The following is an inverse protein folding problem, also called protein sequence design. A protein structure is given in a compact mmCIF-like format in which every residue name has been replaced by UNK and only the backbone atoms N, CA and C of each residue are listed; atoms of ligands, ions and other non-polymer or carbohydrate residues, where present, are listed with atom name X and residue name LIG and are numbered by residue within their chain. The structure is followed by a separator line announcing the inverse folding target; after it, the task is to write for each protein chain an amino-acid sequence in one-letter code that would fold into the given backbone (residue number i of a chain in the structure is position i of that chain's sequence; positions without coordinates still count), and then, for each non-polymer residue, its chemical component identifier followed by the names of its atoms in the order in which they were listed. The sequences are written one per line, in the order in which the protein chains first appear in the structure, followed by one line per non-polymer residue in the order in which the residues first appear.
data_IF_900765139131
#
_entry.id   IF_900765139131
#
_cell.length_a   1.000
_cell.length_b   1.000
_cell.length_c   1.000
_cell.angle_alpha   90.00
_cell.angle_beta   90.00
_cell.angle_gamma   90.00
#
_symmetry.space_group_name_H-M   'P 1'
#
loop_
_entity.id
_entity.type
_entity.pdbx_description
1 polymer ?
#
# COMPACT_ATOMS: atom_id res chain seq x y z
N UNK A 1 -9.26 14.49 13.57
CA UNK A 1 -9.25 15.22 12.27
C UNK A 1 -8.54 14.05 11.32
N UNK A 2 -9.08 13.16 10.54
CA UNK A 2 -8.45 12.19 9.93
C UNK A 2 -7.47 12.39 8.55
N UNK A 3 -6.53 12.47 9.03
CA UNK A 3 -5.05 12.72 7.78
C UNK A 3 -5.41 11.81 6.23
N UNK A 4 -6.30 12.67 5.38
CA UNK A 4 -6.10 11.61 4.31
C UNK A 4 -4.93 11.25 3.19
N UNK A 5 -4.29 10.07 3.50
CA UNK A 5 -2.53 10.26 3.25
C UNK A 5 -2.79 9.10 1.56
N UNK A 6 -2.09 9.76 0.95
CA UNK A 6 -2.40 9.60 -0.58
C UNK A 6 -1.38 9.16 -0.82
N UNK A 7 -1.45 7.19 -1.70
CA UNK A 7 -0.73 6.35 -2.79
C UNK A 7 -0.84 7.62 -4.12
N UNK A 8 -0.20 7.77 -4.50
CA UNK A 8 0.03 8.89 -6.13
C UNK A 8 -0.25 7.34 -7.15
N UNK A 9 -0.93 7.24 -8.12
CA UNK A 9 -0.62 5.93 -9.07
C UNK A 9 -0.37 5.99 -10.39
N UNK A 10 1.08 5.94 -10.03
CA UNK A 10 1.82 5.66 -11.18
C UNK A 10 2.01 4.33 -11.56
N UNK A 11 1.77 3.36 -12.64
CA UNK A 11 1.78 2.31 -12.81
C UNK A 11 1.27 1.72 -13.84
N UNK A 12 1.67 1.14 -14.98
CA UNK A 12 0.54 0.32 -16.36
C UNK A 12 0.73 -0.91 -14.57
N UNK A 13 -0.88 -1.71 -14.57
CA UNK A 13 -0.69 -3.07 -14.14
C UNK A 13 -1.06 -4.07 -15.29
N UNK A 14 -0.51 -5.20 -14.93
CA UNK A 14 -1.05 -6.36 -15.93
C UNK A 14 -2.18 -6.62 -14.85
N UNK A 15 -3.27 -7.06 -15.52
CA UNK A 15 -4.40 -7.46 -14.75
C UNK A 15 -4.97 -8.89 -15.69
N UNK A 16 -4.73 -9.79 -14.58
CA UNK A 16 -5.11 -10.93 -14.32
C UNK A 16 -6.42 -10.71 -13.78
N UNK A 17 -7.56 -10.28 -14.01
CA UNK A 17 -8.30 -10.20 -13.23
C UNK A 17 -9.08 -11.57 -13.04
N UNK A 18 -8.73 -11.89 -11.77
CA UNK A 18 -9.45 -13.11 -11.24
C UNK A 18 -10.78 -12.73 -10.81
N UNK A 19 -11.73 -14.00 -11.06
CA UNK A 19 -13.37 -13.38 -10.99
C UNK A 19 -13.84 -13.57 -9.40
N UNK A 20 -12.83 -13.97 -8.70
CA UNK A 20 -13.02 -13.81 -7.16
C UNK A 20 -13.50 -12.76 -6.48
N UNK A 21 -14.27 -12.74 -5.55
CA UNK A 21 -14.60 -11.40 -4.79
C UNK A 21 -13.42 -11.45 -3.72
N UNK A 22 -12.90 -12.29 -3.29
CA UNK A 22 -11.40 -12.41 -2.35
C UNK A 22 -10.38 -12.08 -3.11
N UNK A 23 -9.05 -11.89 -2.06
CA UNK A 23 -7.77 -11.89 -3.21
C UNK A 23 -6.87 -11.54 -2.16
N UNK A 24 -5.94 -11.92 -2.39
CA UNK A 24 -4.47 -11.53 -1.69
C UNK A 24 -3.79 -10.62 -2.52
N UNK A 25 -2.76 -9.65 -1.27
CA UNK A 25 -2.39 -9.00 -2.47
C UNK A 25 -0.43 -9.26 -1.97
N UNK A 26 0.32 -9.25 -2.26
CA UNK A 26 1.96 -10.03 -2.01
C UNK A 26 2.96 -8.77 -2.20
N UNK A 27 3.36 -8.36 -1.35
CA UNK A 27 4.61 -7.53 -1.82
C UNK A 27 5.83 -7.46 -0.85
N UNK A 28 7.25 -7.70 -2.03
CA UNK A 28 7.83 -7.60 -1.25
C UNK A 28 8.92 -6.42 -1.51
N UNK A 29 9.21 -5.59 0.01
CA UNK A 29 10.42 -5.11 -0.11
C UNK A 29 11.82 -5.18 -0.03
N UNK A 30 12.20 -4.75 -1.05
CA UNK A 30 13.56 -4.95 -1.00
C UNK A 30 14.24 -4.03 -0.34
N UNK A 31 15.64 -4.24 0.89
CA UNK A 31 16.48 -3.19 1.40
C UNK A 31 15.52 -2.53 2.39
N UNK A 32 15.00 -2.89 3.52
CA UNK A 32 14.09 -2.76 4.37
C UNK A 32 14.89 -1.43 5.14
N UNK A 33 16.37 -0.93 5.54
CA UNK A 33 17.15 -0.59 5.81
C UNK A 33 17.22 1.06 4.99
N UNK A 34 17.19 0.81 3.70
CA UNK A 34 17.09 2.43 2.96
C UNK A 34 15.29 2.39 2.67
N UNK A 35 14.82 2.29 3.91
CA UNK A 35 13.55 2.72 3.35
C UNK A 35 13.24 3.79 3.93
N UNK A 36 13.01 5.15 2.73
CA UNK A 36 12.53 6.50 2.93
C UNK A 36 11.12 6.84 3.12
N UNK A 37 10.99 7.08 4.97
CA UNK A 37 9.63 7.03 5.29
C UNK A 37 8.18 6.57 4.44
N UNK A 38 8.11 6.37 3.48
CA UNK A 38 7.01 6.15 2.83
C UNK A 38 7.52 4.96 2.17
N UNK A 39 6.32 4.23 1.33
CA UNK A 39 6.65 3.23 0.38
C UNK A 39 5.44 2.58 -0.23
N UNK A 40 4.86 2.89 -1.48
CA UNK A 40 3.57 2.20 -2.12
C UNK A 40 3.83 0.96 -2.90
N UNK A 41 3.46 -0.40 -2.61
CA UNK A 41 3.08 -1.21 -3.59
C UNK A 41 2.81 -0.61 -4.85
N UNK A 42 3.11 -1.99 -5.77
CA UNK A 42 2.17 -2.18 -6.77
C UNK A 42 0.60 -1.94 -6.71
N UNK A 43 0.23 -1.81 -7.66
CA UNK A 43 -1.35 -1.58 -7.06
C UNK A 43 -1.93 -3.32 -7.79
N UNK A 44 -3.25 -3.47 -7.40
CA UNK A 44 -3.49 -5.05 -6.73
C UNK A 44 -4.63 -4.75 -7.31
N UNK A 45 -5.30 -5.63 -8.38
CA UNK A 45 -6.89 -5.82 -8.35
C UNK A 45 -7.57 -6.90 -7.41
N UNK A 46 -8.50 -6.55 -6.65
CA UNK A 46 -9.09 -7.45 -5.60
C UNK A 46 -10.47 -7.43 -5.45
N UNK A 47 -11.30 -7.75 -6.06
CA UNK A 47 -13.11 -8.08 -6.26
C UNK A 47 -13.80 -6.53 -7.04
N UNK A 48 -12.67 -6.48 -8.19
CA UNK A 48 -13.10 -5.54 -9.42
C UNK A 48 -12.72 -4.10 -8.69
N UNK A 49 -11.95 -4.05 -7.47
CA UNK A 49 -11.12 -2.58 -7.19
C UNK A 49 -9.63 -2.47 -7.28
N UNK A 50 -9.06 -1.14 -7.22
CA UNK A 50 -7.83 -1.40 -7.35
C UNK A 50 -7.21 -0.80 -6.24
N UNK A 51 -6.53 -1.94 -5.77
CA UNK A 51 -5.75 -1.80 -4.30
C UNK A 51 -4.31 -1.17 -4.26
N UNK A 52 -3.74 -0.42 -3.16
CA UNK A 52 -2.42 -0.98 -3.01
C UNK A 52 -1.64 -1.03 -0.93
N UNK A 53 -0.86 -1.25 -1.03
CA UNK A 53 -0.20 -1.27 0.07
C UNK A 53 0.51 0.15 0.37
N UNK A 54 0.13 0.60 1.58
CA UNK A 54 1.54 1.59 1.95
C UNK A 54 1.95 1.50 3.39
N UNK A 55 3.33 1.17 2.95
CA UNK A 55 3.67 1.03 4.46
C UNK A 55 4.91 2.25 4.80
N UNK A 56 4.83 2.88 5.98
CA UNK A 56 5.84 3.66 6.85
C UNK A 56 6.90 3.29 7.80
N UNK A 57 7.46 4.01 7.80
CA UNK A 57 8.05 4.03 9.52
C UNK A 57 8.09 5.39 9.78
N UNK A 58 7.47 5.12 11.23
CA UNK A 58 7.41 6.21 12.46
C UNK A 58 7.97 5.97 13.14
N UNK A 59 8.16 6.70 14.55
CA UNK A 59 9.21 6.36 15.28
C UNK A 59 7.97 6.64 16.64
N UNK A 60 7.35 5.27 17.50
CA UNK A 60 6.22 5.31 18.35
C UNK A 60 6.45 6.83 19.59
N UNK A 61 5.85 6.82 20.45
CA UNK A 61 6.30 7.92 21.94
C UNK A 61 7.36 7.63 22.72
N UNK A 62 7.62 6.32 22.42
CA UNK A 62 9.23 6.16 22.98
C UNK A 62 10.37 6.27 22.62
N UNK A 63 10.36 6.79 20.82
CA UNK A 63 11.14 6.58 20.48
C UNK A 63 11.80 5.92 19.35
N UNK A 64 11.23 4.17 19.60
CA UNK A 64 11.49 3.01 18.78
C UNK A 64 10.27 3.32 16.97
N UNK A 65 10.87 2.72 16.74
CA UNK A 65 10.63 2.64 15.26
C UNK A 65 9.35 1.50 14.85
N UNK A 66 8.65 2.13 14.50
CA UNK A 66 6.97 1.38 13.79
C UNK A 66 6.88 1.23 12.80
N UNK A 67 7.21 -0.29 12.24
CA UNK A 67 6.60 -0.06 10.54
C UNK A 67 5.20 -0.70 10.06
N UNK A 68 4.56 0.62 9.91
CA UNK A 68 2.98 1.17 9.91
C UNK A 68 2.60 0.09 8.09
N UNK A 69 1.60 -0.59 8.40
CA UNK A 69 1.05 -0.67 7.28
C UNK A 69 -0.59 -0.03 6.96
N UNK A 70 -0.67 0.20 5.94
CA UNK A 70 -2.48 0.75 5.24
C UNK A 70 -2.36 -0.17 4.30
N UNK A 71 -3.99 -0.77 4.27
CA UNK A 71 -4.65 -0.73 2.70
C UNK A 71 -5.21 0.73 2.09
N UNK A 72 -4.69 0.69 0.85
CA UNK A 72 -5.03 2.09 0.29
C UNK A 72 -6.21 1.66 -0.90
N UNK A 73 -7.31 1.59 -0.32
CA UNK A 73 -8.83 1.70 -1.09
C UNK A 73 -8.19 2.84 -2.91
N UNK A 74 -8.53 2.48 -3.35
CA UNK A 74 -9.22 3.52 -5.08
C UNK A 74 -9.78 4.65 -4.38
N UNK A 75 -9.21 5.74 -4.60
CA UNK A 75 -10.61 7.15 -3.87
C UNK A 75 -11.37 7.01 -4.89
N UNK A 76 -12.88 7.31 -4.93
CA UNK A 76 -13.73 7.36 -5.85
C UNK A 76 -13.37 8.50 -6.05
N UNK A 77 -13.23 8.76 -7.01
CA UNK A 77 -13.91 10.46 -8.15
C UNK A 77 -15.19 10.67 -7.92
#
# INVERSE_FOLDING_TARGET
VATKRRCDVDGKSSSFLSASNTGFIRWKIENIYRFHNRKCSHPTVVGGLQWKLLAMIEADATGNDMLIVYLCSPSNR
#
